data_IF_684977107595
#
_entry.id   IF_684977107595
#
_cell.length_a   1.000
_cell.length_b   1.000
_cell.length_c   1.000
_cell.angle_alpha   90.00
_cell.angle_beta   90.00
_cell.angle_gamma   90.00
#
_symmetry.space_group_name_H-M   'P 1'
#
loop_
_entity.id
_entity.type
_entity.pdbx_description
1 polymer ?
#
# COMPACT_ATOMS: atom_id res chain seq x y z
N UNK A 1 -22.71 -22.82 36.35
CA UNK A 1 -22.43 -22.58 35.15
C UNK A 1 -21.51 -22.63 34.75
N UNK A 2 -20.75 -23.97 33.93
CA UNK A 2 -19.68 -24.34 33.18
C UNK A 2 -19.37 -23.44 32.00
N UNK A 3 -18.90 -22.20 32.14
CA UNK A 3 -18.23 -21.69 30.66
C UNK A 3 -17.77 -22.61 29.72
N UNK A 4 -18.31 -22.99 28.21
CA UNK A 4 -17.58 -23.70 27.38
C UNK A 4 -16.43 -22.98 26.95
N UNK A 5 -15.08 -23.51 27.23
CA UNK A 5 -13.78 -22.66 26.51
C UNK A 5 -13.16 -23.26 25.31
N UNK A 6 -12.23 -22.01 24.92
CA UNK A 6 -11.91 -22.28 23.41
C UNK A 6 -11.29 -23.13 23.28
N UNK A 7 -10.53 -24.27 24.57
CA UNK A 7 -9.68 -25.25 24.03
C UNK A 7 -10.42 -26.41 24.46
N UNK A 8 -11.70 -26.19 24.87
CA UNK A 8 -12.35 -27.24 24.95
C UNK A 8 -13.80 -27.39 23.45
N UNK A 9 -13.94 -26.44 22.76
CA UNK A 9 -14.71 -26.29 21.54
C UNK A 9 -13.60 -26.78 20.59
N UNK A 10 -12.04 -26.56 20.32
CA UNK A 10 -10.82 -27.09 19.82
C UNK A 10 -11.32 -28.53 19.73
N UNK A 11 -11.26 -29.02 20.76
CA UNK A 11 -11.10 -30.79 21.27
C UNK A 11 -12.95 -31.32 20.59
N UNK A 12 -14.05 -31.05 20.47
CA UNK A 12 -15.15 -31.08 19.76
C UNK A 12 -15.16 -30.97 17.98
N UNK A 13 -14.23 -30.06 17.57
CA UNK A 13 -14.04 -29.96 16.38
C UNK A 13 -12.76 -31.14 15.73
N UNK A 14 -12.48 -31.09 16.46
CA UNK A 14 -11.27 -32.74 16.43
C UNK A 14 -12.42 -33.73 16.08
N UNK A 15 -13.14 -33.89 17.39
CA UNK A 15 -14.11 -35.45 16.87
C UNK A 15 -14.73 -35.57 15.48
N UNK A 16 -15.29 -34.31 15.18
CA UNK A 16 -15.87 -34.26 14.18
C UNK A 16 -14.91 -34.66 12.50
N UNK A 17 -13.43 -34.57 12.78
CA UNK A 17 -12.30 -34.89 11.93
C UNK A 17 -11.96 -36.57 12.43
N UNK A 18 -12.38 -36.94 13.43
CA UNK A 18 -11.66 -37.90 13.77
C UNK A 18 -12.95 -39.27 13.66
N UNK A 19 -14.31 -38.86 13.84
CA UNK A 19 -15.12 -39.90 13.61
C UNK A 19 -16.16 -39.88 12.18
N UNK A 20 -15.51 -38.36 11.42
CA UNK A 20 -16.15 -38.73 10.33
C UNK A 20 -17.92 -38.25 10.39
N UNK A 21 -18.01 -37.76 9.16
CA UNK A 21 -19.86 -37.31 8.78
C UNK A 21 -20.56 -38.55 8.72
N UNK A 22 -21.65 -38.60 10.31
CA UNK A 22 -22.62 -39.76 10.42
C UNK A 22 -21.94 -40.33 11.68
N UNK A 23 -21.44 -39.94 12.54
CA UNK A 23 -21.24 -40.55 13.88
C UNK A 23 -21.78 -39.81 14.97
N UNK A 24 -22.33 -40.13 15.74
CA UNK A 24 -23.14 -39.43 17.29
C UNK A 24 -22.20 -39.41 17.94
N UNK A 25 -21.60 -37.89 18.38
CA UNK A 25 -20.58 -37.31 19.48
C UNK A 25 -21.62 -37.53 20.22
N UNK A 26 -21.46 -37.58 21.52
CA UNK A 26 -22.63 -37.46 22.63
C UNK A 26 -21.80 -36.11 23.32
N UNK A 27 -22.23 -34.88 23.08
CA UNK A 27 -22.05 -33.88 24.37
C UNK A 27 -23.20 -33.92 25.37
N UNK A 28 -22.09 -33.76 26.76
CA UNK A 28 -22.70 -33.22 27.86
C UNK A 28 -24.46 -32.90 27.55
N UNK A 29 -25.34 -32.61 28.14
CA UNK A 29 -26.14 -31.80 28.46
C UNK A 29 -26.10 -29.95 28.38
N UNK A 30 -25.14 -30.00 29.28
CA UNK A 30 -24.50 -29.02 30.03
C UNK A 30 -23.68 -27.89 28.46
N UNK A 31 -23.53 -28.97 27.94
CA UNK A 31 -22.44 -28.20 26.87
C UNK A 31 -23.22 -27.98 25.74
N UNK A 32 -23.94 -28.88 25.68
CA UNK A 32 -24.94 -28.19 24.62
C UNK A 32 -25.91 -27.34 24.84
N UNK A 33 -26.75 -27.54 26.41
CA UNK A 33 -27.04 -25.86 26.08
C UNK A 33 -26.34 -24.79 25.94
N UNK A 34 -25.32 -25.16 26.63
CA UNK A 34 -24.38 -23.33 26.33
C UNK A 34 -24.01 -23.38 24.95
N UNK A 35 -23.86 -24.26 24.01
CA UNK A 35 -23.83 -23.83 23.06
C UNK A 35 -25.24 -23.50 21.69
N UNK A 36 -26.75 -23.96 22.25
CA UNK A 36 -27.02 -23.92 21.99
C UNK A 36 -27.84 -22.32 22.58
N UNK A 37 -27.46 -21.26 23.48
CA UNK A 37 -27.55 -20.49 24.28
C UNK A 37 -26.52 -19.65 23.33
N UNK A 38 -25.05 -19.74 23.31
CA UNK A 38 -24.23 -18.62 22.00
C UNK A 38 -24.92 -18.66 21.04
N UNK A 39 -25.75 -19.75 19.56
CA UNK A 39 -26.21 -20.08 18.73
C UNK A 39 -27.25 -18.97 18.60
N UNK A 40 -28.17 -19.09 19.71
CA UNK A 40 -29.40 -18.35 19.85
C UNK A 40 -29.19 -17.01 19.84
N UNK A 41 -27.69 -16.12 20.53
CA UNK A 41 -27.59 -14.92 20.76
C UNK A 41 -26.89 -14.08 19.77
N UNK A 42 -26.36 -15.60 18.80
CA UNK A 42 -25.62 -14.86 17.88
C UNK A 42 -26.54 -14.85 16.60
N UNK A 43 -27.78 -15.49 16.90
CA UNK A 43 -28.66 -15.50 15.65
C UNK A 43 -30.10 -13.94 15.91
N UNK A 44 -30.00 -13.74 17.05
CA UNK A 44 -30.67 -13.13 17.60
C UNK A 44 -29.68 -11.27 17.59
N UNK A 45 -28.08 -11.88 17.61
CA UNK A 45 -27.49 -10.64 17.15
C UNK A 45 -28.27 -10.26 15.54
N UNK A 46 -28.00 -8.99 15.84
CA UNK A 46 -29.03 -7.90 14.88
C UNK A 46 -26.82 -7.80 13.79
N UNK A 47 -27.08 -7.72 12.38
CA UNK A 47 -26.11 -7.68 11.66
C UNK A 47 -25.54 -5.82 12.09
N UNK A 48 -24.32 -6.08 12.42
CA UNK A 48 -23.40 -4.78 12.79
C UNK A 48 -23.48 -3.96 11.28
N UNK A 49 -25.11 -3.33 11.33
CA UNK A 49 -25.00 -2.36 9.61
C UNK A 49 -25.96 -1.32 10.86
N UNK A 50 -25.97 -1.18 12.18
CA UNK A 50 -26.87 -0.08 12.52
C UNK A 50 -26.03 1.28 12.17
N UNK A 51 -26.52 2.10 11.32
CA UNK A 51 -26.36 3.45 10.95
C UNK A 51 -25.33 3.99 12.50
N UNK A 52 -24.23 4.21 12.82
CA UNK A 52 -23.54 4.98 13.79
C UNK A 52 -24.41 5.95 14.18
N UNK A 53 -25.55 6.14 14.93
CA UNK A 53 -25.89 7.30 15.58
C UNK A 53 -24.64 8.09 16.84
N UNK A 54 -24.32 8.84 16.12
CA UNK A 54 -22.89 9.27 16.84
C UNK A 54 -23.83 9.96 17.76
N UNK A 55 -23.37 9.55 19.46
CA UNK A 55 -24.26 10.33 20.21
C UNK A 55 -23.88 11.81 20.31
N UNK A 56 -25.03 12.86 20.49
CA UNK A 56 -24.37 14.30 20.67
C UNK A 56 -23.42 14.53 22.11
N UNK A 57 -22.19 14.89 21.07
CA UNK A 57 -20.91 15.61 22.06
C UNK A 57 -21.58 16.29 23.31
N UNK A 58 -22.32 15.88 24.36
CA UNK A 58 -22.62 16.75 25.31
C UNK A 58 -21.24 18.06 25.33
N UNK A 59 -21.74 19.25 25.80
CA UNK A 59 -20.98 20.78 26.53
C UNK A 59 -19.55 20.31 26.70
N UNK A 60 -20.13 19.69 27.90
CA UNK A 60 -18.77 19.41 28.63
C UNK A 60 -17.55 18.36 28.16
N UNK A 61 -17.82 17.18 27.52
CA UNK A 61 -17.33 16.99 26.22
C UNK A 61 -16.17 16.61 25.76
N UNK A 62 -16.98 18.00 25.02
CA UNK A 62 -15.80 18.79 23.88
C UNK A 62 -14.77 19.48 24.69
N UNK A 63 -15.42 20.40 25.79
CA UNK A 63 -14.44 20.88 26.50
C UNK A 63 -13.40 20.42 27.30
N UNK A 64 -13.31 19.04 27.72
CA UNK A 64 -12.68 17.87 28.47
C UNK A 64 -11.85 17.84 27.17
N UNK A 65 -12.21 17.29 25.96
CA UNK A 65 -11.31 16.95 24.88
C UNK A 65 -10.38 18.19 24.30
N UNK A 66 -10.94 19.62 24.07
CA UNK A 66 -10.17 20.70 23.81
C UNK A 66 -9.30 21.00 25.02
N UNK A 67 -9.64 20.97 26.57
CA UNK A 67 -8.50 20.71 27.52
C UNK A 67 -7.44 19.58 27.12
N UNK A 68 -7.54 18.65 27.09
CA UNK A 68 -7.01 17.43 26.50
C UNK A 68 -5.53 17.47 25.68
N UNK A 69 -6.10 18.20 24.03
CA UNK A 69 -5.53 18.68 22.98
C UNK A 69 -4.59 20.01 23.76
N UNK A 70 -4.64 21.16 24.70
CA UNK A 70 -4.42 21.66 25.07
C UNK A 70 -3.10 21.81 25.58
N UNK A 71 -3.18 20.37 26.96
CA UNK A 71 -2.13 19.70 27.41
C UNK A 71 -1.00 19.30 26.72
N UNK A 72 -1.94 18.46 25.53
CA UNK A 72 -0.99 17.55 24.74
C UNK A 72 -0.04 18.63 23.57
N UNK A 73 -0.51 19.93 23.26
CA UNK A 73 0.39 20.82 22.57
C UNK A 73 1.35 20.94 23.27
N UNK A 74 1.12 21.31 24.53
CA UNK A 74 2.75 22.40 25.64
C UNK A 74 2.87 21.30 25.72
N UNK A 75 3.11 20.11 26.35
CA UNK A 75 3.67 18.97 26.31
C UNK A 75 4.54 18.38 25.40
N UNK A 76 4.03 18.40 24.26
CA UNK A 76 4.87 17.90 22.85
C UNK A 76 5.70 19.48 22.37
N UNK A 77 5.42 20.67 22.75
CA UNK A 77 6.16 22.09 22.23
C UNK A 77 7.37 21.63 23.60
N UNK A 78 7.16 21.70 24.45
CA UNK A 78 8.10 21.97 25.78
C UNK A 78 9.43 20.51 25.61
N UNK A 79 9.03 19.02 24.93
CA UNK A 79 9.42 17.69 24.95
C UNK A 79 10.05 17.79 23.49
N UNK A 80 9.62 18.29 22.59
CA UNK A 80 10.09 18.06 21.42
C UNK A 80 10.50 19.28 20.84
N UNK A 81 10.31 20.60 21.01
CA UNK A 81 10.92 21.55 20.43
C UNK A 81 10.08 22.78 19.36
N UNK A 82 10.60 23.24 18.89
CA UNK A 82 9.62 23.35 17.22
C UNK A 82 10.37 22.47 16.13
N UNK A 83 9.34 21.64 15.80
CA UNK A 83 9.54 20.94 15.09
C UNK A 83 8.00 20.78 13.98
N UNK A 84 8.56 20.62 12.89
CA UNK A 84 7.21 20.64 11.68
C UNK A 84 6.39 18.94 11.40
N UNK A 85 5.22 19.32 11.05
CA UNK A 85 4.43 18.15 11.22
C UNK A 85 4.69 16.84 10.43
N UNK A 86 5.61 16.32 10.18
CA UNK A 86 6.35 15.75 8.95
C UNK A 86 6.78 14.32 10.34
N UNK A 87 7.50 14.64 11.41
CA UNK A 87 7.80 13.81 12.26
C UNK A 87 6.21 12.93 12.67
N UNK A 88 5.25 13.88 13.44
CA UNK A 88 4.26 13.25 13.81
C UNK A 88 3.58 12.13 12.31
N UNK A 89 3.55 13.17 11.89
CA UNK A 89 2.91 11.97 10.58
C UNK A 89 3.72 10.62 9.93
N UNK A 90 4.43 10.83 10.09
CA UNK A 90 5.52 9.57 10.05
C UNK A 90 5.43 8.55 11.29
N UNK A 91 5.29 8.97 12.59
CA UNK A 91 5.24 8.54 13.17
C UNK A 91 3.21 8.11 13.58
N UNK A 92 2.55 8.48 13.10
CA UNK A 92 1.02 8.21 13.11
C UNK A 92 0.96 6.47 12.06
N UNK A 93 1.87 7.03 11.04
CA UNK A 93 2.05 5.66 10.41
C UNK A 93 2.10 4.45 11.13
N UNK A 94 2.96 4.36 11.60
CA UNK A 94 3.27 3.12 12.74
C UNK A 94 2.22 3.04 13.62
N UNK A 95 1.75 4.00 14.51
CA UNK A 95 0.09 3.50 15.34
C UNK A 95 -0.43 3.06 14.50
N UNK A 96 -0.59 3.59 13.63
CA UNK A 96 -2.14 2.95 12.67
C UNK A 96 -1.86 1.67 12.41
N UNK A 97 -0.40 1.26 12.14
CA UNK A 97 -0.28 -0.89 11.93
C UNK A 97 -0.65 -1.09 13.63
N UNK A 98 -0.06 -0.31 14.69
CA UNK A 98 0.09 -1.24 15.84
C UNK A 98 -2.18 -0.95 16.31
N UNK A 99 -2.61 -0.12 15.91
CA UNK A 99 -3.85 -0.17 16.33
C UNK A 99 -4.88 -0.86 14.77
N UNK A 100 -4.24 -1.45 13.81
CA UNK A 100 -4.52 -2.28 13.33
C UNK A 100 -4.16 -4.07 13.45
N UNK A 101 -3.48 -4.01 14.17
CA UNK A 101 -2.99 -5.51 15.14
C UNK A 101 -4.19 -5.49 16.50
N UNK A 102 -4.20 -4.64 17.06
CA UNK A 102 -4.85 -4.57 18.96
C UNK A 102 -6.03 -4.06 18.47
N UNK A 103 -6.69 -3.62 17.82
CA UNK A 103 -7.74 -2.67 17.12
C UNK A 103 -8.77 -2.65 18.39
N UNK A 104 -8.96 -3.10 19.83
CA UNK A 104 -9.14 -3.46 21.08
C UNK A 104 -8.48 -2.29 22.15
N UNK A 105 -6.98 -2.47 21.45
CA UNK A 105 -6.39 -1.25 22.56
C UNK A 105 -6.49 0.15 22.34
N UNK A 106 -7.37 1.10 23.09
CA UNK A 106 -7.76 2.10 23.30
C UNK A 106 -6.21 3.24 23.45
N UNK A 107 -5.39 2.74 23.58
CA UNK A 107 -4.15 3.80 23.68
C UNK A 107 -3.42 3.94 21.89
N UNK A 108 -3.74 3.33 21.69
CA UNK A 108 -2.99 3.23 20.29
C UNK A 108 -3.76 4.38 19.51
N UNK A 109 -5.48 3.99 19.69
CA UNK A 109 -6.69 4.69 18.99
C UNK A 109 -6.26 6.46 19.43
N UNK A 110 -5.56 6.55 20.93
CA UNK A 110 -5.55 7.98 21.63
C UNK A 110 -4.01 8.60 21.13
N UNK A 111 -2.95 7.60 20.63
CA UNK A 111 -1.74 7.73 19.56
C UNK A 111 -2.21 8.03 18.82
N UNK A 112 -2.87 7.97 18.01
CA UNK A 112 -2.83 8.27 16.95
C UNK A 112 -3.83 9.79 16.48
N UNK A 113 -4.65 9.90 17.56
CA UNK A 113 -5.22 11.32 17.51
C UNK A 113 -4.53 12.26 18.52
N UNK A 114 -3.72 12.00 18.66
CA UNK A 114 -2.61 13.12 19.53
C UNK A 114 -1.42 13.71 18.09
N UNK A 115 -0.93 12.41 17.51
CA UNK A 115 0.02 12.78 16.43
C UNK A 115 -0.78 13.39 15.43
N UNK A 116 -2.69 13.18 14.74
CA UNK A 116 -2.93 13.67 14.44
C UNK A 116 -3.32 15.23 14.56
N UNK A 117 -3.36 15.60 15.72
CA UNK A 117 -3.74 17.25 16.21
C UNK A 117 -2.48 17.98 16.20
N UNK A 118 -1.39 17.06 16.74
CA UNK A 118 0.14 17.49 16.46
C UNK A 118 0.63 17.94 15.27
N UNK A 119 0.39 17.06 14.32
CA UNK A 119 0.50 17.13 12.22
C UNK A 119 -0.46 18.11 12.19
N UNK A 120 -1.85 18.53 12.48
CA UNK A 120 -2.24 19.67 12.42
C UNK A 120 -1.85 20.96 12.70
N UNK A 121 -2.23 20.90 13.87
CA UNK A 121 -0.98 22.37 14.68
C UNK A 121 0.17 22.94 14.26
N UNK A 122 0.69 21.80 13.55
CA UNK A 122 2.46 22.57 12.99
C UNK A 122 2.19 22.45 12.21
N UNK A 123 1.13 22.13 11.09
CA UNK A 123 1.20 22.57 10.05
C UNK A 123 0.18 24.20 10.04
N UNK A 124 0.12 24.82 11.14
CA UNK A 124 -0.41 25.75 10.88
C UNK A 124 -2.19 25.06 10.68
N UNK A 125 -3.10 24.57 10.64
CA UNK A 125 -3.96 23.89 9.92
C UNK A 125 -4.99 24.25 11.71
N UNK A 126 -6.26 25.36 10.90
CA UNK A 126 -6.89 25.21 11.72
C UNK A 126 -8.34 24.43 11.85
N UNK A 127 -9.15 24.12 13.27
CA UNK A 127 -10.72 23.30 13.21
C UNK A 127 -11.48 23.38 12.00
N UNK A 128 -11.34 24.76 11.96
CA UNK A 128 -12.43 25.41 10.52
C UNK A 128 -11.89 25.26 9.39
N UNK A 129 -10.53 25.10 9.22
CA UNK A 129 -9.82 25.10 7.59
C UNK A 129 -10.08 23.30 7.35
N UNK A 130 -9.49 22.55 8.22
CA UNK A 130 -9.75 20.99 8.30
C UNK A 130 -11.09 20.77 8.57
N UNK A 131 -12.44 20.97 8.65
CA UNK A 131 -13.72 20.72 9.15
C UNK A 131 -14.20 21.25 7.49
N UNK A 132 -13.74 22.67 6.89
CA UNK A 132 -14.39 22.79 5.15
C UNK A 132 -13.58 22.30 4.67
N UNK A 133 -12.46 21.11 5.19
CA UNK A 133 -11.64 20.17 3.25
C UNK A 133 -12.61 18.79 3.72
N UNK A 134 -12.47 18.76 4.94
CA UNK A 134 -13.49 17.15 4.94
C UNK A 134 -14.73 17.34 4.50
N UNK A 135 -15.58 18.34 4.29
CA UNK A 135 -16.83 18.31 3.72
C UNK A 135 -17.08 18.17 2.59
N UNK A 136 -16.01 18.77 2.22
CA UNK A 136 -15.32 19.40 0.14
C UNK A 136 -15.24 17.71 -0.19
N UNK A 137 -14.21 17.34 0.92
CA UNK A 137 -13.55 15.83 0.41
C UNK A 137 -14.97 14.60 0.51
N UNK A 138 -15.79 14.64 1.35
CA UNK A 138 -16.88 13.99 1.93
C UNK A 138 -17.33 13.88 0.63
N UNK A 139 -18.04 15.06 0.04
CA UNK A 139 -18.99 15.04 -1.31
C UNK A 139 -18.43 14.59 -2.48
N UNK A 140 -16.80 14.81 -2.36
CA UNK A 140 -16.02 13.78 -3.87
C UNK A 140 -16.05 12.42 -3.31
N UNK A 141 -15.76 11.93 -2.58
CA UNK A 141 -15.96 10.52 -1.97
C UNK A 141 -17.02 9.98 -1.96
N UNK A 142 -18.34 10.68 -1.82
CA UNK A 142 -19.72 10.05 -2.40
C UNK A 142 -20.18 9.95 -3.79
N UNK A 143 -19.39 10.64 -4.46
CA UNK A 143 -19.62 10.69 -6.12
C UNK A 143 -18.70 9.84 -6.72
N UNK A 144 -17.93 8.77 -6.09
CA UNK A 144 -17.26 8.14 -6.43
C UNK A 144 -17.60 6.61 -6.41
N UNK A 145 -17.05 5.76 -7.47
CA UNK A 145 -17.10 4.24 -7.41
C UNK A 145 -16.47 3.47 -6.78
N UNK A 146 -16.84 2.83 -5.68
CA UNK A 146 -15.89 1.63 -4.64
C UNK A 146 -16.44 0.19 -4.93
N UNK A 147 -15.51 -0.54 -4.64
CA UNK A 147 -15.33 -1.84 -4.85
C UNK A 147 -16.24 -2.12 -3.76
N UNK A 148 -16.46 -4.27 -3.83
CA UNK A 148 -17.17 -4.86 -3.03
C UNK A 148 -16.66 -4.83 -1.39
N UNK A 149 -17.32 -4.57 -0.28
CA UNK A 149 -17.52 -5.52 0.81
C UNK A 149 -16.05 -6.04 0.99
N UNK A 150 -15.20 -5.57 1.30
CA UNK A 150 -13.91 -6.53 1.91
C UNK A 150 -13.65 -6.41 3.17
N UNK A 151 -13.04 -7.00 4.08
CA UNK A 151 -13.57 -6.78 5.46
C UNK A 151 -11.32 -6.95 5.64
N UNK A 152 -10.99 -6.24 6.42
CA UNK A 152 -8.98 -5.86 6.94
C UNK A 152 -8.67 -5.54 5.71
N UNK A 153 -9.34 -5.39 4.21
CA UNK A 153 -8.47 -4.32 3.26
C UNK A 153 -8.63 -3.28 2.89
N UNK A 154 -7.83 -2.40 2.39
CA UNK A 154 -7.65 -1.01 2.40
C UNK A 154 -8.69 -1.38 0.71
N UNK A 155 -9.46 0.40 0.75
CA UNK A 155 -10.51 0.30 -0.46
C UNK A 155 -9.59 1.37 -1.36
N UNK A 156 -9.91 1.16 -2.49
CA UNK A 156 -9.11 2.50 -3.28
C UNK A 156 -10.83 2.65 -4.09
N UNK A 157 -10.99 3.98 -4.28
CA UNK A 157 -12.00 4.02 -5.14
C UNK A 157 -11.96 3.61 -6.77
N UNK A 158 -12.46 3.03 -7.46
CA UNK A 158 -12.83 3.14 -9.13
C UNK A 158 -12.00 3.97 -9.85
N UNK A 159 -10.74 3.55 -10.14
CA UNK A 159 -10.59 5.05 -11.18
C UNK A 159 -10.37 4.56 -13.22
N UNK A 160 -11.18 5.43 -13.35
CA UNK A 160 -11.57 5.25 -14.71
C UNK A 160 -10.05 4.93 -15.22
N UNK A 161 -9.83 3.74 -16.08
CA UNK A 161 -8.69 3.77 -16.93
C UNK A 161 -8.64 4.92 -18.02
N UNK A 162 -7.81 5.57 -18.12
CA UNK A 162 -7.59 6.52 -19.40
C UNK A 162 -7.62 5.37 -20.62
N UNK A 163 -8.56 6.06 -21.64
CA UNK A 163 -8.93 4.87 -22.91
C UNK A 163 -7.15 4.92 -23.36
N UNK A 164 -6.61 3.75 -23.66
CA UNK A 164 -5.27 3.27 -24.37
C UNK A 164 -5.37 4.46 -25.70
N UNK A 165 -4.46 5.04 -25.28
CA UNK A 165 -4.66 5.68 -27.21
C UNK A 165 -3.73 5.68 -28.00
N UNK A 166 -4.49 4.41 -28.82
CA UNK A 166 -3.94 3.60 -29.48
C UNK A 166 -4.67 3.84 -30.57
N UNK A 167 -4.63 4.45 -31.56
CA UNK A 167 -5.21 5.25 -32.98
C UNK A 167 -6.30 4.50 -33.49
N UNK A 168 -7.03 4.42 -33.74
CA UNK A 168 -7.82 3.55 -34.62
C UNK A 168 -7.72 3.36 -36.51
N UNK A 169 -7.16 4.10 -36.96
CA UNK A 169 -6.50 4.52 -37.76
C UNK A 169 -4.75 3.96 -38.01
N UNK A 170 -4.72 3.31 -38.73
CA UNK A 170 -3.15 3.40 -39.58
C UNK A 170 -2.25 4.72 -39.65
N UNK A 171 -1.03 4.84 -38.82
CA UNK A 171 -0.51 5.94 -38.92
C UNK A 171 0.35 5.94 -40.20
N UNK A 172 0.14 7.28 -41.48
CA UNK A 172 0.33 7.67 -42.41
C UNK A 172 1.45 7.29 -42.15
N UNK A 173 2.44 5.92 -43.26
CA UNK A 173 3.84 6.02 -43.80
C UNK A 173 4.08 4.31 -42.97
N UNK A 174 3.03 3.74 -42.22
CA UNK A 174 3.38 2.84 -41.55
C UNK A 174 3.27 1.37 -42.50
N UNK A 175 2.48 1.60 -43.05
CA UNK A 175 2.26 0.46 -43.69
C UNK A 175 2.87 0.17 -45.19
N UNK A 176 3.80 0.79 -45.68
CA UNK A 176 5.30 0.87 -46.28
C UNK A 176 6.56 -0.22 -45.24
N UNK A 177 6.38 0.27 -43.81
CA UNK A 177 7.67 0.12 -43.44
C UNK A 177 6.79 -1.67 -43.03
N UNK A 178 5.84 -1.91 -42.80
CA UNK A 178 5.34 -2.99 -42.14
C UNK A 178 5.57 -3.68 -43.82
N UNK A 179 5.33 -3.44 -44.24
CA UNK A 179 5.45 -4.40 -45.65
C UNK A 179 6.73 -4.74 -45.75
N UNK A 180 7.74 -3.98 -45.99
CA UNK A 180 8.90 -4.04 -46.08
C UNK A 180 9.82 -4.94 -45.61
N UNK A 181 9.35 -4.83 -43.81
CA UNK A 181 9.87 -5.78 -42.60
C UNK A 181 9.76 -7.14 -43.32
N UNK A 182 8.93 -7.47 -43.88
CA UNK A 182 8.15 -9.16 -44.47
C UNK A 182 8.61 -9.66 -45.70
N UNK A 183 9.85 -8.89 -46.17
CA UNK A 183 10.33 -9.21 -47.17
C UNK A 183 10.03 -10.14 -48.54
N UNK A 184 8.34 -9.97 -48.15
CA UNK A 184 7.42 -10.42 -49.50
C UNK A 184 6.75 -9.57 -50.33
N UNK A 185 7.17 -9.60 -51.81
CA UNK A 185 6.64 -8.67 -52.60
C UNK A 185 4.96 -8.63 -52.56
N UNK A 186 4.58 -8.23 -51.74
CA UNK A 186 2.69 -8.20 -51.73
C UNK A 186 2.34 -6.96 -50.96
N UNK A 187 2.46 -5.50 -52.44
CA UNK A 187 1.83 -4.76 -51.88
C UNK A 187 0.62 -4.18 -51.56
N UNK A 188 0.03 -5.54 -50.92
CA UNK A 188 -1.46 -5.56 -50.18
C UNK A 188 -1.83 -4.59 -49.22
N UNK A 189 -1.95 -3.35 -48.84
CA UNK A 189 -2.73 -2.42 -47.86
C UNK A 189 -3.40 -3.27 -46.72
N UNK A 190 -4.16 -4.63 -47.25
CA UNK A 190 -5.14 -5.36 -46.96
C UNK A 190 -4.70 -5.81 -45.80
N UNK A 191 -3.40 -6.61 -45.77
CA UNK A 191 -2.03 -7.42 -45.06
C UNK A 191 -1.67 -5.85 -43.94
N UNK A 192 -1.06 -5.08 -44.32
CA UNK A 192 -0.55 -4.20 -43.00
C UNK A 192 -1.97 -3.86 -42.27
N UNK A 193 -3.13 -3.69 -43.05
CA UNK A 193 -3.82 -3.17 -42.16
C UNK A 193 -4.81 -4.34 -40.97
N UNK A 194 -4.37 -5.79 -41.88
CA UNK A 194 -4.84 -6.79 -40.52
C UNK A 194 -3.67 -6.83 -39.77
N UNK A 195 -2.69 -6.46 -40.04
CA UNK A 195 -1.06 -6.29 -38.71
C UNK A 195 -1.65 -5.26 -37.89
N UNK A 196 -1.97 -4.22 -37.97
CA UNK A 196 -1.84 -2.98 -37.58
C UNK A 196 -3.49 -3.59 -36.55
N UNK A 197 -4.52 -3.91 -36.98
CA UNK A 197 -5.37 -4.30 -36.08
C UNK A 197 -5.18 -5.41 -35.54
N UNK A 198 -4.42 -6.53 -35.37
CA UNK A 198 -3.75 -7.13 -34.56
C UNK A 198 -3.02 -6.77 -33.42
N UNK A 199 -1.69 -6.20 -34.33
CA UNK A 199 -1.16 -4.86 -33.00
C UNK A 199 -1.70 -4.29 -32.47
N UNK A 200 -2.87 -3.41 -32.26
CA UNK A 200 -3.60 -2.30 -31.89
C UNK A 200 -4.76 -3.07 -30.43
N UNK A 201 -4.92 -4.27 -30.94
CA UNK A 201 -5.53 -5.07 -30.28
C UNK A 201 -4.99 -5.68 -29.29
N UNK A 202 -3.89 -6.53 -29.69
CA UNK A 202 -2.92 -6.41 -28.39
C UNK A 202 -2.16 -5.44 -27.71
N UNK A 203 -2.36 -4.52 -28.49
CA UNK A 203 -1.60 -3.30 -27.24
C UNK A 203 -2.55 -2.56 -26.49
N UNK A 204 -4.14 -2.99 -27.31
CA UNK A 204 -5.57 -2.52 -26.31
C UNK A 204 -5.48 -3.18 -25.09
N UNK A 205 -5.50 -4.62 -25.27
CA UNK A 205 -5.24 -6.04 -24.51
C UNK A 205 -3.90 -6.12 -23.46
N UNK A 206 -3.17 -5.35 -23.74
CA UNK A 206 -1.89 -5.41 -22.71
C UNK A 206 -2.76 -4.34 -21.61
N UNK A 207 -2.41 -4.34 -20.29
CA UNK A 207 -2.43 -3.82 -19.73
C UNK A 207 -1.04 -2.91 -19.37
N UNK A 208 -1.39 -1.75 -20.19
CA UNK A 208 0.33 -0.89 -19.78
C UNK A 208 -0.05 -0.22 -18.27
N UNK A 209 1.21 -0.55 -17.90
CA UNK A 209 1.35 -0.43 -16.37
C UNK A 209 1.42 1.27 -16.08
N UNK A 210 0.28 2.04 -15.31
CA UNK A 210 0.99 3.14 -15.23
C UNK A 210 1.75 3.54 -14.20
N UNK A 211 2.88 3.75 -14.42
CA UNK A 211 4.39 3.75 -13.73
C UNK A 211 4.34 5.60 -12.81
N UNK A 212 3.11 6.22 -13.00
CA UNK A 212 2.97 7.34 -12.17
C UNK A 212 2.64 7.37 -10.96
N UNK A 213 2.19 6.31 -10.18
CA UNK A 213 1.86 5.81 -8.75
C UNK A 213 3.07 5.30 -8.16
N UNK A 214 2.71 5.53 -6.54
CA UNK A 214 4.09 5.13 -5.81
C UNK A 214 3.32 3.55 -5.33
N UNK A 215 4.66 2.86 -5.35
CA UNK A 215 4.65 1.61 -4.58
C UNK A 215 3.69 0.42 -4.46
N UNK A 216 3.80 -0.52 -5.27
CA UNK A 216 3.11 -1.56 -5.15
C UNK A 216 4.17 -2.52 -4.72
N UNK A 217 3.36 -4.05 -3.68
CA UNK A 217 4.06 -5.20 -4.27
C UNK A 217 4.87 -5.29 -5.26
N UNK A 218 3.83 -5.55 -6.85
CA UNK A 218 4.83 -5.74 -7.63
C UNK A 218 6.05 -5.49 -7.82
N UNK A 219 6.76 -4.13 -7.17
CA UNK A 219 8.25 -3.83 -7.39
C UNK A 219 8.90 -4.72 -6.78
N UNK A 220 8.81 -5.72 -5.34
CA UNK A 220 9.52 -6.48 -5.14
C UNK A 220 9.62 -7.51 -6.10
N UNK A 221 8.95 -7.87 -6.73
CA UNK A 221 8.62 -8.91 -7.96
C UNK A 221 9.25 -8.48 -9.06
N UNK A 222 9.73 -7.45 -9.66
CA UNK A 222 10.32 -6.83 -10.68
C UNK A 222 11.65 -6.67 -9.90
N UNK A 223 11.76 -5.84 -9.03
CA UNK A 223 13.35 -6.38 -8.39
C UNK A 223 14.17 -7.67 -8.38
N UNK A 224 13.13 -8.69 -7.98
CA UNK A 224 13.39 -9.69 -7.39
C UNK A 224 14.05 -10.05 -9.07
N UNK A 225 13.03 -10.04 -10.16
CA UNK A 225 13.45 -10.31 -11.60
C UNK A 225 14.94 -9.59 -11.86
N UNK A 226 15.26 -8.31 -11.98
CA UNK A 226 16.11 -7.32 -12.31
C UNK A 226 17.68 -8.05 -11.43
N UNK A 227 17.52 -8.30 -10.45
CA UNK A 227 18.15 -9.00 -9.27
C UNK A 227 18.67 -10.29 -9.88
N UNK A 228 17.60 -11.38 -10.43
CA UNK A 228 17.92 -12.61 -11.24
C UNK A 228 18.92 -12.44 -12.18
N UNK A 229 18.72 -11.42 -12.80
CA UNK A 229 19.37 -10.72 -13.94
C UNK A 229 20.54 -10.25 -14.10
N UNK A 230 20.97 -10.37 -13.03
CA UNK A 230 22.52 -9.56 -12.99
C UNK A 230 21.96 -7.57 -12.62
N UNK A 231 21.01 -7.41 -12.63
CA UNK A 231 20.70 -6.04 -12.54
C UNK A 231 20.70 -5.32 -11.08
N UNK A 232 21.53 -4.42 -10.71
CA UNK A 232 21.41 -4.10 -9.65
C UNK A 232 20.40 -2.46 -9.42
N UNK A 233 20.06 -2.06 -8.56
CA UNK A 233 19.14 -0.62 -8.65
C UNK A 233 20.28 0.42 -7.99
N UNK A 234 20.30 1.36 -8.35
CA UNK A 234 21.12 2.98 -8.00
C UNK A 234 20.84 4.01 -8.41
N UNK A 235 21.03 4.84 -7.62
CA UNK A 235 20.39 6.20 -7.48
C UNK A 235 20.88 6.81 -8.53
N UNK A 236 19.77 7.66 -8.96
CA UNK A 236 20.24 8.35 -10.37
C UNK A 236 21.68 9.25 -10.00
N UNK A 237 21.62 10.16 -9.30
CA UNK A 237 22.64 10.88 -8.65
C UNK A 237 23.54 9.53 -7.57
N UNK A 238 24.73 9.80 -7.72
CA UNK A 238 25.63 8.92 -7.01
C UNK A 238 25.75 9.94 -5.52
N UNK A 239 25.34 8.98 -4.34
CA UNK A 239 25.45 9.41 -3.06
C UNK A 239 26.73 9.88 -2.65
N UNK A 240 27.13 10.39 -1.60
CA UNK A 240 28.46 10.87 -1.28
C UNK A 240 29.22 9.48 -1.07
N UNK A 241 28.77 8.60 -0.43
CA UNK A 241 29.31 7.75 -0.09
C UNK A 241 30.02 6.64 -1.50
N UNK A 242 29.49 7.14 -2.40
CA UNK A 242 29.49 6.18 -3.55
C UNK A 242 30.36 6.66 -4.44
N UNK A 243 30.69 8.56 -3.99
CA UNK A 243 31.61 9.40 -4.58
C UNK A 243 32.96 8.99 -4.21
N UNK A 244 32.66 8.43 -2.71
CA UNK A 244 33.89 8.37 -1.78
C UNK A 244 34.29 7.54 -2.30
N UNK A 245 33.85 6.40 -2.30
CA UNK A 245 34.02 4.81 -2.95
C UNK A 245 34.98 4.94 -3.96
N UNK A 246 34.69 5.67 -4.51
CA UNK A 246 34.88 5.84 -6.14
C UNK A 246 36.47 6.75 -6.23
N UNK A 247 36.64 7.79 -5.75
CA UNK A 247 37.73 8.30 -4.89
C UNK A 247 38.63 7.61 -4.33
N UNK A 248 38.22 6.44 -3.50
CA UNK A 248 39.56 5.70 -2.89
C UNK A 248 39.41 4.57 -3.62
N UNK A 249 39.16 4.19 -4.50
CA UNK A 249 39.30 2.52 -5.30
C UNK A 249 40.64 2.78 -6.27
N UNK A 250 41.45 1.28 -5.61
CA UNK A 250 42.76 1.08 -7.35
C UNK A 250 42.14 1.38 -8.32
N UNK A 251 41.87 2.41 -8.77
CA UNK A 251 41.68 2.62 -10.30
C UNK A 251 42.98 3.03 -11.17
N UNK A 252 43.95 3.87 -10.81
CA UNK A 252 45.21 4.51 -11.72
C UNK A 252 46.16 3.02 -11.97
N UNK A 253 46.80 2.30 -12.93
CA UNK A 253 47.53 1.66 -13.22
C UNK A 253 48.69 2.99 -13.85
N UNK A 254 49.86 2.15 -13.41
CA UNK A 254 51.17 2.81 -14.21
C UNK A 254 51.89 1.69 -15.21
N UNK A 255 51.98 2.08 -16.10
CA UNK A 255 52.47 1.32 -17.27
C UNK A 255 54.38 1.60 -17.12
N UNK A 256 55.05 0.92 -17.43
CA UNK A 256 56.34 0.59 -18.11
C UNK A 256 57.42 1.83 -18.53
N UNK A 257 56.39 2.57 -19.42
CA UNK A 257 56.59 3.53 -20.22
C UNK A 257 56.68 5.06 -19.60
N UNK A 258 56.05 5.05 -18.14
CA UNK A 258 55.67 6.49 -17.45
C UNK A 258 53.95 6.84 -17.75
N UNK A 259 53.50 6.47 -18.61
CA UNK A 259 52.01 6.32 -19.04
C UNK A 259 51.42 5.85 -18.01
N UNK A 260 50.05 6.51 -17.67
CA UNK A 260 48.86 5.38 -16.81
C UNK A 260 47.74 5.77 -17.34
N UNK A 261 46.85 4.89 -16.78
CA UNK A 261 45.36 4.04 -17.30
C UNK A 261 44.30 4.01 -15.98
N UNK A 262 43.79 4.67 -16.44
CA UNK A 262 42.25 4.70 -15.51
C UNK A 262 41.53 3.82 -15.79
N UNK A 263 41.46 2.82 -14.50
CA UNK A 263 39.97 1.80 -14.62
C UNK A 263 39.08 2.24 -14.30
N UNK A 264 37.77 2.37 -15.28
CA UNK A 264 36.71 3.24 -15.12
C UNK A 264 35.99 2.12 -14.66
N UNK A 265 36.28 0.70 -14.55
CA UNK A 265 35.82 -0.17 -14.65
C UNK A 265 35.48 -0.64 -12.70
N UNK A 266 36.50 -0.16 -12.01
CA UNK A 266 37.39 0.00 -10.98
C UNK A 266 36.28 0.51 -9.73
N UNK A 267 36.55 1.92 -10.59
CA UNK A 267 35.48 3.25 -10.22
C UNK A 267 34.45 2.39 -10.02
N UNK A 268 33.68 2.29 -11.36
CA UNK A 268 31.97 1.83 -11.13
C UNK A 268 31.92 0.47 -10.35
N UNK A 269 32.87 -0.37 -10.05
CA UNK A 269 32.31 -1.28 -8.88
C UNK A 269 32.29 -0.87 -7.67
N UNK A 270 33.18 -0.27 -7.31
CA UNK A 270 33.28 0.70 -5.83
C UNK A 270 32.23 1.15 -5.81
N UNK A 271 31.63 2.29 -6.84
CA UNK A 271 30.47 3.08 -6.43
C UNK A 271 29.25 2.21 -6.87
N UNK A 272 29.18 1.02 -7.50
CA UNK A 272 27.96 -0.22 -7.01
C UNK A 272 28.09 -0.88 -5.82
N UNK A 273 29.68 -1.31 -4.97
CA UNK A 273 29.35 -1.66 -4.06
C UNK A 273 29.36 -1.06 -2.81
N UNK A 274 29.28 0.60 -2.95
CA UNK A 274 28.71 1.71 -1.65
C UNK A 274 27.33 2.15 -2.24
N UNK A 275 26.91 1.33 -3.30
CA UNK A 275 25.19 2.04 -3.28
C UNK A 275 23.98 1.22 -2.13
N UNK A 276 23.50 2.61 -1.63
CA UNK A 276 22.36 2.11 -0.73
C UNK A 276 21.47 1.15 -0.97
N UNK A 277 21.49 -0.11 -0.42
CA UNK A 277 20.65 -1.49 -0.51
C UNK A 277 19.09 -1.02 -0.14
N UNK A 278 18.37 -1.07 -0.73
CA UNK A 278 16.81 -1.12 -0.65
C UNK A 278 16.33 -2.17 -0.01
#
# INVERSE_FOLDING_TARGET
MTTITKERLLKIQQWSETYGAGSNVMLPAEEAEELARIALASLEAEPVSQPYKLPEEKGASLQLRNLIRKRHAEWSDSTFGNVGPVGPLKHLSKEALEAAAEPGDLSEWADMQFLLWDAQRRAGISDGEITAAMEEKLKVNMARQWPEPKDGEPRLHIKEQPVPVVPAEMPKGLAGQIVSLLAHNIGDKLLAQKIWNACRAAMLQSKYRDLSQPVDPQISEYEKIMQRAGWVMVPVEPTDEMIEAAMNCEDVLFNSDESFCVQFGNIYEAMLAAAPQH
#
